data_IF_925527100540
#
_entry.id   IF_925527100540
#
_cell.length_a   1.000
_cell.length_b   1.000
_cell.length_c   1.000
_cell.angle_alpha   90.00
_cell.angle_beta   90.00
_cell.angle_gamma   90.00
#
_symmetry.space_group_name_H-M   'P 1'
#
loop_
_entity.id
_entity.type
_entity.pdbx_description
1 polymer ?
#
# COMPACT_ATOMS: atom_id res chain seq x y z
N UNK A 1 20.24 15.28 -3.47
CA UNK A 1 20.07 14.48 -3.77
C UNK A 1 19.62 13.76 -4.39
N UNK A 2 19.63 13.41 -5.03
CA UNK A 2 19.14 13.24 -6.07
C UNK A 2 18.57 12.38 -5.76
N UNK A 3 18.14 11.44 -5.46
CA UNK A 3 17.51 11.43 -5.21
C UNK A 3 16.55 10.76 -5.54
N UNK A 4 15.76 11.69 -6.27
CA UNK A 4 14.47 11.38 -6.93
C UNK A 4 14.32 10.72 -8.39
N UNK A 5 15.36 10.51 -8.79
CA UNK A 5 15.39 9.48 -9.73
C UNK A 5 15.48 7.83 -9.53
N UNK A 6 15.47 8.42 -7.67
CA UNK A 6 15.19 6.40 -7.34
C UNK A 6 14.50 5.47 -8.08
N UNK A 7 14.44 4.32 -8.26
CA UNK A 7 13.47 3.37 -8.55
C UNK A 7 12.63 2.99 -7.67
N UNK A 8 11.75 2.21 -8.36
CA UNK A 8 11.33 1.61 -7.37
C UNK A 8 11.61 0.37 -6.49
N UNK A 9 12.58 0.04 -6.82
CA UNK A 9 13.03 -0.95 -5.74
C UNK A 9 13.43 -0.28 -4.34
N UNK A 10 14.28 1.11 -4.62
CA UNK A 10 15.10 1.92 -3.99
C UNK A 10 13.71 2.55 -3.24
N UNK A 11 12.80 2.77 -3.29
CA UNK A 11 11.74 3.91 -3.24
C UNK A 11 11.23 2.93 -2.43
N UNK A 12 10.75 1.50 -2.29
CA UNK A 12 10.48 0.36 -1.45
C UNK A 12 11.64 0.34 -0.44
N UNK A 13 12.67 0.15 -0.72
CA UNK A 13 13.65 -0.04 0.42
C UNK A 13 13.47 1.33 1.28
N UNK A 14 13.37 2.55 1.16
CA UNK A 14 13.55 3.70 1.52
C UNK A 14 12.28 3.20 2.60
N UNK A 15 10.95 3.18 1.89
CA UNK A 15 10.08 3.05 3.13
C UNK A 15 10.07 1.96 3.95
N UNK A 16 10.21 0.86 3.78
CA UNK A 16 10.83 -0.40 4.71
C UNK A 16 11.45 0.49 6.08
N UNK A 17 12.64 0.72 5.41
CA UNK A 17 13.67 1.54 6.42
C UNK A 17 13.38 2.34 7.21
N UNK A 18 12.31 3.24 6.61
CA UNK A 18 11.83 4.40 7.27
C UNK A 18 10.41 3.76 8.31
N UNK A 19 9.36 2.86 7.84
CA UNK A 19 8.41 1.97 9.50
C UNK A 19 9.28 1.75 9.42
N UNK A 20 10.01 0.64 9.45
CA UNK A 20 11.23 -0.22 10.57
C UNK A 20 11.38 0.85 11.94
N UNK A 21 11.88 1.98 10.77
CA UNK A 21 12.54 2.80 12.32
C UNK A 21 11.33 3.23 13.41
N UNK A 22 10.25 3.85 12.13
CA UNK A 22 9.02 4.69 13.33
C UNK A 22 8.70 3.07 14.10
N UNK A 23 8.43 2.04 13.60
CA UNK A 23 7.92 0.93 14.32
C UNK A 23 8.46 0.22 15.26
N UNK A 24 10.21 0.35 15.64
CA UNK A 24 10.97 -0.02 16.45
C UNK A 24 10.58 0.61 17.74
N UNK A 25 9.71 1.95 17.90
CA UNK A 25 8.97 2.13 19.46
C UNK A 25 7.81 1.39 19.58
N UNK A 26 6.81 1.19 18.52
CA UNK A 26 5.58 0.70 18.74
C UNK A 26 5.98 -0.99 19.05
N UNK A 27 5.08 -1.60 18.87
CA UNK A 27 4.36 -3.03 19.81
C UNK A 27 5.62 -4.27 18.77
N UNK A 28 6.66 -4.76 19.57
CA UNK A 28 6.54 -5.69 18.48
C UNK A 28 5.92 -6.28 17.31
N UNK A 29 4.91 -6.56 18.30
CA UNK A 29 3.26 -7.52 17.80
C UNK A 29 2.89 -6.83 16.44
N UNK A 30 2.45 -5.25 16.13
CA UNK A 30 2.52 -4.73 15.33
C UNK A 30 3.09 -5.11 14.11
N UNK A 31 4.70 -4.96 14.14
CA UNK A 31 5.84 -5.69 13.11
C UNK A 31 5.59 -6.93 12.40
N UNK A 32 4.97 -7.62 13.48
CA UNK A 32 4.76 -9.33 13.34
C UNK A 32 3.47 -9.06 12.36
N UNK A 33 3.06 -8.68 12.89
CA UNK A 33 1.25 -8.65 11.92
C UNK A 33 1.55 -8.47 10.69
N UNK A 34 2.33 -7.52 10.48
CA UNK A 34 2.64 -6.52 9.34
C UNK A 34 3.33 -7.48 8.44
N UNK A 35 4.53 -8.09 8.70
CA UNK A 35 5.31 -8.78 8.03
C UNK A 35 4.10 -10.33 7.44
N UNK A 36 2.95 -11.13 8.53
CA UNK A 36 2.72 -12.13 8.46
C UNK A 36 1.39 -11.41 7.05
N UNK A 37 0.92 -10.34 7.81
CA UNK A 37 -0.18 -10.28 6.69
C UNK A 37 0.25 -9.86 5.18
N UNK A 38 1.62 -9.40 4.81
CA UNK A 38 2.25 -9.04 3.69
C UNK A 38 2.58 -10.39 3.18
N UNK A 39 3.04 -11.23 3.49
CA UNK A 39 3.85 -12.71 3.15
C UNK A 39 2.37 -13.34 2.55
N UNK A 40 0.96 -13.23 3.01
CA UNK A 40 -0.15 -14.13 2.79
C UNK A 40 -1.03 -13.11 1.63
N UNK A 41 -0.98 -11.85 1.84
CA UNK A 41 -1.07 -11.06 0.55
C UNK A 41 -0.29 -10.92 -0.75
N UNK A 42 0.85 -11.43 -0.72
CA UNK A 42 1.69 -11.75 -1.28
C UNK A 42 1.99 -13.03 -2.19
N UNK A 43 1.04 -14.03 -1.30
CA UNK A 43 0.95 -15.16 -2.15
C UNK A 43 -0.28 -15.72 -2.59
N UNK A 44 -1.55 -14.69 -1.87
CA UNK A 44 -2.57 -14.46 -2.90
C UNK A 44 -2.35 -13.37 -4.11
N UNK A 45 -1.42 -12.70 -4.41
CA UNK A 45 -1.64 -12.03 -5.54
C UNK A 45 -0.50 -13.00 -6.92
N UNK A 46 0.64 -14.06 -5.97
CA UNK A 46 0.86 -14.91 -6.86
C UNK A 46 0.01 -15.46 -7.81
N UNK A 47 -0.77 -15.93 -6.85
CA UNK A 47 -1.99 -17.08 -7.28
C UNK A 47 -2.58 -16.75 -8.59
N UNK A 48 -3.16 -14.93 -8.56
CA UNK A 48 -3.97 -14.50 -9.36
C UNK A 48 -2.88 -13.91 -10.02
N UNK A 49 -2.41 -13.59 -10.18
CA UNK A 49 -1.50 -13.47 -11.37
C UNK A 49 -1.42 -14.08 -12.70
N UNK A 50 -1.26 -15.13 -12.74
CA UNK A 50 -0.92 -16.06 -13.28
C UNK A 50 -0.31 -15.78 -14.46
N UNK A 51 1.14 -15.24 -14.45
CA UNK A 51 1.86 -14.84 -15.70
C UNK A 51 1.72 -13.76 -15.92
N UNK A 52 0.59 -12.73 -15.48
CA UNK A 52 0.29 -11.46 -16.08
C UNK A 52 2.05 -10.47 -14.70
N UNK A 53 1.87 -9.42 -15.60
CA UNK A 53 2.49 -8.17 -15.10
C UNK A 53 2.23 -7.87 -13.66
N UNK A 54 2.81 -7.23 -12.72
CA UNK A 54 2.44 -6.74 -11.38
C UNK A 54 1.38 -5.46 -11.42
N UNK A 55 2.09 -4.44 -12.80
CA UNK A 55 1.34 -3.48 -13.28
C UNK A 55 -0.33 -4.03 -13.72
N UNK A 56 -0.66 -4.91 -14.18
CA UNK A 56 -1.76 -5.44 -14.72
C UNK A 56 -2.62 -6.11 -13.36
N UNK A 57 -1.93 -5.89 -12.48
CA UNK A 57 -3.14 -6.35 -11.34
C UNK A 57 -3.31 -5.48 -10.57
N UNK A 58 -4.65 -5.16 -10.23
CA UNK A 58 -5.48 -4.43 -9.66
C UNK A 58 -5.77 -4.53 -8.37
N UNK A 59 -5.31 -3.75 -7.04
CA UNK A 59 -5.52 -4.26 -5.89
C UNK A 59 -6.45 -2.85 -5.43
N UNK A 60 -7.89 -3.83 -4.51
CA UNK A 60 -8.73 -2.47 -3.70
C UNK A 60 -8.15 -2.67 -2.35
N UNK A 61 -7.78 -1.16 -1.87
CA UNK A 61 -7.61 -1.43 -0.73
C UNK A 61 -8.74 -0.66 0.31
N UNK A 62 -9.86 -1.24 1.18
CA UNK A 62 -10.84 -0.78 1.58
C UNK A 62 -10.45 -0.46 3.28
N UNK A 63 -10.70 0.66 3.62
CA UNK A 63 -10.29 1.53 4.90
C UNK A 63 -8.89 0.85 5.29
N UNK A 64 -7.92 1.62 4.23
CA UNK A 64 -6.77 1.72 4.04
C UNK A 64 -6.01 2.46 4.68
N UNK A 65 -6.64 3.25 6.04
CA UNK A 65 -5.83 4.18 6.67
C UNK A 65 -4.55 4.87 6.10
N UNK A 66 -3.63 4.64 6.93
CA UNK A 66 -2.48 6.07 6.22
C UNK A 66 -1.35 4.67 5.31
N UNK A 67 -2.38 3.61 4.71
CA UNK A 67 -1.11 3.19 3.47
C UNK A 67 -0.72 2.28 3.98
N UNK A 68 -0.80 1.64 5.31
CA UNK A 68 0.12 0.51 5.60
C UNK A 68 0.28 -0.51 4.53
N UNK A 69 -0.48 -1.20 3.88
CA UNK A 69 -0.38 -2.04 2.83
C UNK A 69 -0.11 -1.51 1.68
N UNK A 70 -1.31 -0.33 1.41
CA UNK A 70 -1.54 0.18 -0.15
C UNK A 70 0.00 0.87 -1.01
N UNK A 71 0.62 1.59 0.40
CA UNK A 71 2.03 1.93 -0.18
C UNK A 71 3.13 1.19 -0.69
N UNK A 72 3.62 -0.10 -0.18
CA UNK A 72 4.69 -0.72 -0.36
C UNK A 72 4.07 -1.56 -1.48
N UNK A 73 2.65 -1.81 -1.67
CA UNK A 73 2.52 -2.48 -2.60
C UNK A 73 1.92 -1.80 -4.10
N UNK A 74 2.07 -0.72 -3.76
CA UNK A 74 2.00 0.23 -5.26
C UNK A 74 3.47 0.35 -5.86
N UNK A 75 4.76 0.63 -4.76
CA UNK A 75 5.84 0.83 -4.57
C UNK A 75 6.39 -0.55 -5.40
N UNK A 76 5.83 -1.26 -5.25
CA UNK A 76 6.20 -2.65 -5.82
C UNK A 76 5.56 -2.83 -7.25
N UNK A 77 4.96 -2.30 -7.65
CA UNK A 77 4.81 -1.89 -9.00
C UNK A 77 2.66 -2.16 -9.21
N UNK A 78 2.52 -2.85 -8.33
CA UNK A 78 0.91 -3.04 -8.34
C UNK A 78 0.06 -2.34 -8.54
N UNK A 79 -1.51 -2.09 -9.44
CA UNK A 79 -1.84 -0.94 -9.82
C UNK A 79 -3.12 -1.02 -8.45
N UNK A 80 -2.75 -0.14 -7.63
CA UNK A 80 -3.41 0.10 -6.32
C UNK A 80 -4.18 1.18 -6.27
N UNK A 81 -5.47 0.70 -5.75
CA UNK A 81 -6.56 2.26 -5.49
C UNK A 81 -6.71 1.89 -4.30
N UNK A 82 -7.24 2.64 -3.20
CA UNK A 82 -7.30 2.59 -1.64
C UNK A 82 -8.28 3.56 -1.30
N UNK A 83 -9.37 2.89 -0.60
CA UNK A 83 -10.81 3.90 -0.16
C UNK A 83 -10.75 4.20 1.41
N UNK A 84 -10.19 5.14 1.64
CA UNK A 84 -10.72 6.12 3.44
C UNK A 84 -11.19 6.74 3.47
N UNK A 85 -12.07 6.17 4.69
CA UNK A 85 -13.34 7.45 5.39
C UNK A 85 -12.43 8.79 5.71
N UNK A 86 -11.21 8.56 6.87
CA UNK A 86 -10.84 9.53 7.16
C UNK A 86 -9.96 10.58 6.45
N UNK A 87 -10.23 11.31 6.60
CA UNK A 87 -9.99 12.93 5.54
C UNK A 87 -7.94 12.50 5.99
N UNK A 88 -7.98 12.86 7.86
CA UNK A 88 -6.48 13.22 8.15
C UNK A 88 -6.03 11.75 7.45
N UNK A 89 -6.26 10.00 7.34
CA UNK A 89 -5.38 9.42 7.05
C UNK A 89 -5.33 9.12 5.46
N UNK A 90 -6.52 9.57 5.19
CA UNK A 90 -6.02 9.79 3.68
C UNK A 90 -5.18 11.05 3.16
N UNK A 91 -4.97 12.39 4.02
CA UNK A 91 -3.99 12.99 3.54
C UNK A 91 -2.34 12.32 3.96
N UNK A 92 -2.73 11.64 4.98
CA UNK A 92 -1.32 10.91 5.37
C UNK A 92 -0.65 9.60 4.01
N UNK A 93 -2.27 9.37 3.83
CA UNK A 93 -1.54 8.11 2.31
C UNK A 93 -0.79 9.01 1.63
N UNK A 94 -1.80 10.17 0.91
CA UNK A 94 -1.38 10.69 -0.38
C UNK A 94 0.28 11.45 -0.04
N UNK A 95 0.46 11.84 1.01
CA UNK A 95 1.75 12.37 1.12
C UNK A 95 3.10 11.48 0.89
N UNK A 96 2.63 9.77 1.19
CA UNK A 96 3.75 8.91 1.50
C UNK A 96 3.89 8.62 0.01
N UNK A 97 2.67 8.99 -0.97
CA UNK A 97 3.22 8.44 -2.35
C UNK A 97 2.03 8.82 -3.34
N UNK A 98 2.90 9.30 -4.59
CA UNK A 98 1.11 9.62 -5.54
C UNK A 98 1.04 8.04 -6.28
N UNK A 99 1.57 7.37 -5.92
CA UNK A 99 1.55 5.65 -7.05
C UNK A 99 0.10 5.27 -6.58
N UNK A 100 -0.63 5.91 -5.81
CA UNK A 100 -1.76 5.37 -5.30
C UNK A 100 -2.99 6.02 -5.31
N UNK A 101 -4.03 5.39 -5.84
CA UNK A 101 -4.99 6.05 -6.79
C UNK A 101 -5.82 5.90 -4.75
N UNK A 102 -5.49 7.36 -4.26
CA UNK A 102 -6.49 7.55 -3.37
C UNK A 102 -7.82 8.38 -3.14
N UNK A 103 -8.85 7.70 -2.43
CA UNK A 103 -10.48 8.08 -2.90
C UNK A 103 -10.95 8.13 -0.93
N UNK A 104 -11.39 9.24 -0.69
CA UNK A 104 -12.66 9.27 0.33
C UNK A 104 -13.42 8.78 -0.07
N UNK A 105 -14.25 8.04 0.91
CA UNK A 105 -15.18 6.74 0.44
C UNK A 105 -15.74 5.60 2.11
N UNK A 106 -16.95 5.21 1.68
CA UNK A 106 -17.27 4.65 2.88
C UNK A 106 -17.53 3.53 2.31
N UNK A 107 -17.10 2.19 3.23
CA UNK A 107 -16.72 0.78 2.65
C UNK A 107 -18.30 0.41 1.91
N UNK A 108 -19.61 0.87 2.22
CA UNK A 108 -20.67 0.49 2.62
C UNK A 108 -21.27 1.23 1.02
N UNK A 109 -20.77 2.51 0.27
CA UNK A 109 -20.98 3.47 -1.01
C UNK A 109 -19.50 3.05 -1.45
N UNK A 110 -19.63 1.98 -2.17
CA UNK A 110 -18.12 1.86 -3.61
C UNK A 110 -18.70 1.60 -4.92
N UNK A 111 -19.56 2.85 -4.94
CA UNK A 111 -20.29 2.64 -6.53
C UNK A 111 -19.29 2.79 -7.61
N UNK A 112 -18.38 4.25 -7.51
CA UNK A 112 -17.37 4.11 -8.20
C UNK A 112 -16.93 3.13 -8.62
N UNK A 113 -16.63 1.94 -7.93
CA UNK A 113 -15.91 0.83 -8.41
C UNK A 113 -16.94 -0.72 -8.49
N UNK A 114 -17.90 -0.35 -9.17
CA UNK A 114 -19.25 -1.59 -9.40
C UNK A 114 -19.00 -1.28 -11.28
N UNK A 115 -19.26 -2.42 -11.85
CA UNK A 115 -19.02 -2.06 -13.27
C UNK A 115 -20.01 -2.24 -14.06
#
# INVERSE_FOLDING_TARGET
>A
MRKHQVKSVTELEAYYNKFNEEKRLDSRHGRVEFVTSMHYIHQCLEEVAAGREKEEISILDIGAGTGRYSVPLALEGYDVSAVELVKHNLGRLKQKTDRVKAYQGNALKLKRFED
#
